data_IF_854083407563
#
_entry.id   IF_854083407563
#
_cell.length_a   1.000
_cell.length_b   1.000
_cell.length_c   1.000
_cell.angle_alpha   90.00
_cell.angle_beta   90.00
_cell.angle_gamma   90.00
#
_symmetry.space_group_name_H-M   'P 1'
#
loop_
_entity.id
_entity.type
_entity.pdbx_description
1 polymer ?
#
# COMPACT_ATOMS: atom_id res chain seq x y z
N UNK A 1 32.74 22.34 -13.08
CA UNK A 1 30.92 21.68 -13.61
C UNK A 1 31.42 19.97 -13.66
N UNK A 2 31.18 19.30 -12.42
CA UNK A 2 31.24 17.49 -12.56
C UNK A 2 29.58 17.84 -13.36
N UNK A 3 29.54 16.82 -13.94
CA UNK A 3 28.10 16.19 -14.75
C UNK A 3 28.02 14.49 -13.67
N UNK A 4 27.11 14.39 -13.27
CA UNK A 4 26.38 13.37 -12.90
C UNK A 4 25.94 12.54 -13.69
N UNK A 5 25.71 11.30 -14.02
CA UNK A 5 25.48 10.48 -15.18
C UNK A 5 24.07 10.25 -14.82
N UNK A 6 22.90 10.96 -15.65
CA UNK A 6 21.53 10.83 -15.75
C UNK A 6 20.92 9.12 -15.25
N UNK A 7 21.60 7.96 -15.36
CA UNK A 7 21.40 6.66 -15.04
C UNK A 7 21.13 5.81 -13.70
N UNK A 8 21.39 6.72 -12.66
CA UNK A 8 21.37 6.19 -11.28
C UNK A 8 19.65 6.89 -10.69
N UNK A 9 19.16 7.94 -11.67
CA UNK A 9 18.17 8.91 -11.21
C UNK A 9 16.38 8.12 -11.31
N UNK A 10 16.77 7.19 -11.93
CA UNK A 10 15.78 6.33 -12.44
C UNK A 10 15.04 4.87 -11.87
N UNK A 11 15.53 4.72 -10.54
CA UNK A 11 14.93 3.31 -10.02
C UNK A 11 14.44 3.56 -8.62
N UNK A 12 14.34 5.18 -8.24
CA UNK A 12 13.49 5.32 -6.82
C UNK A 12 11.98 5.78 -7.53
N UNK A 13 11.61 6.29 -8.50
CA UNK A 13 10.58 6.27 -9.42
C UNK A 13 9.30 5.52 -9.26
N UNK A 14 9.61 4.15 -9.02
CA UNK A 14 8.76 3.21 -9.37
C UNK A 14 8.10 2.77 -8.08
N UNK A 15 8.88 2.92 -6.66
CA UNK A 15 8.44 2.49 -5.97
C UNK A 15 7.23 2.94 -4.96
N UNK A 16 6.69 4.32 -5.23
CA UNK A 16 5.95 5.27 -4.98
C UNK A 16 4.88 5.66 -5.88
N UNK A 17 3.61 5.03 -5.52
CA UNK A 17 2.68 5.01 -5.86
C UNK A 17 1.82 6.58 -5.41
N UNK A 18 2.59 7.34 -5.50
CA UNK A 18 2.58 8.67 -4.51
C UNK A 18 1.26 9.66 -5.73
N UNK A 19 0.44 9.50 -5.29
CA UNK A 19 -0.54 10.42 -6.16
C UNK A 19 -0.56 11.96 -5.44
N UNK A 20 0.24 12.74 -6.28
CA UNK A 20 0.02 14.11 -5.81
C UNK A 20 -1.30 14.85 -5.93
N UNK A 21 -1.68 15.08 -5.74
CA UNK A 21 -3.71 15.68 -5.68
C UNK A 21 -2.87 17.02 -5.80
N UNK A 22 -2.60 17.61 -7.18
CA UNK A 22 -2.36 18.87 -7.69
C UNK A 22 -4.18 19.84 -7.32
N UNK A 23 -4.65 20.02 -5.68
CA UNK A 23 -5.63 20.66 -5.58
C UNK A 23 -5.23 22.11 -5.57
N UNK A 24 -5.68 23.20 -6.77
CA UNK A 24 -5.11 24.93 -6.69
C UNK A 24 -6.71 25.25 -5.64
N UNK A 25 -6.01 25.31 -4.22
CA UNK A 25 -7.34 25.67 -3.24
C UNK A 25 -6.36 27.43 -3.15
N UNK A 26 -7.20 28.47 -3.52
CA UNK A 26 -7.53 29.68 -3.56
C UNK A 26 -7.52 29.62 -2.21
N UNK A 27 -6.77 30.16 -0.99
CA UNK A 27 -7.32 30.23 0.20
C UNK A 27 -6.48 31.17 0.99
N UNK A 28 -5.87 32.40 0.94
CA UNK A 28 -4.55 32.74 2.06
C UNK A 28 -4.44 32.17 3.35
N UNK A 29 -3.34 31.78 3.45
CA UNK A 29 -2.70 31.21 4.51
C UNK A 29 -2.60 31.34 5.63
N UNK A 30 -2.77 30.52 6.71
CA UNK A 30 -2.78 31.70 8.33
C UNK A 30 -1.08 31.77 8.21
N UNK A 31 -0.90 32.39 8.52
CA UNK A 31 0.38 32.88 9.26
C UNK A 31 0.98 32.08 10.49
N UNK A 32 2.16 31.64 10.65
CA UNK A 32 2.56 30.77 11.77
C UNK A 32 2.31 28.89 12.29
N UNK A 33 2.88 28.19 11.24
CA UNK A 33 2.76 27.06 11.96
C UNK A 33 4.59 27.16 13.14
N UNK A 34 3.87 26.60 14.67
CA UNK A 34 5.13 26.29 15.07
C UNK A 34 5.67 24.74 14.96
N UNK A 35 6.69 24.68 14.79
CA UNK A 35 7.46 23.93 14.96
C UNK A 35 7.49 22.52 15.81
N UNK A 36 6.96 20.99 15.42
CA UNK A 36 6.85 20.35 15.48
C UNK A 36 7.62 19.30 14.55
N UNK A 37 8.47 19.23 14.22
CA UNK A 37 9.03 19.26 12.45
C UNK A 37 8.40 17.62 12.07
N UNK A 38 7.75 17.82 12.19
CA UNK A 38 7.00 16.26 10.71
C UNK A 38 7.55 17.05 9.19
N UNK A 39 8.37 16.58 8.62
CA UNK A 39 8.56 16.40 6.83
C UNK A 39 8.20 15.41 6.42
N UNK A 40 7.71 15.59 5.45
CA UNK A 40 7.98 14.97 4.41
C UNK A 40 9.06 13.83 3.64
N UNK A 41 9.39 12.70 3.76
CA UNK A 41 10.50 11.39 3.91
C UNK A 41 10.46 10.98 1.84
N UNK A 42 10.32 11.21 1.24
CA UNK A 42 10.54 10.84 -0.40
C UNK A 42 11.41 9.49 -0.53
N UNK A 43 12.04 9.42 0.50
CA UNK A 43 13.16 8.22 1.08
C UNK A 43 12.56 6.83 1.50
N UNK A 44 11.91 7.07 2.05
CA UNK A 44 11.22 5.88 2.69
C UNK A 44 9.84 5.88 2.67
N UNK A 45 9.21 4.92 2.87
CA UNK A 45 7.74 4.18 2.54
C UNK A 45 7.12 4.63 3.50
N UNK A 46 7.58 5.19 4.35
CA UNK A 46 6.95 5.58 5.62
C UNK A 46 6.37 7.12 5.58
N UNK A 47 6.62 7.60 4.46
CA UNK A 47 6.30 8.87 3.89
C UNK A 47 6.82 10.54 4.84
N UNK A 48 6.95 9.75 6.29
CA UNK A 48 6.93 11.05 7.57
C UNK A 48 8.31 10.89 8.67
N UNK A 49 9.19 11.93 8.60
CA UNK A 49 9.91 11.46 9.61
C UNK A 49 9.58 11.61 10.90
N UNK A 50 8.00 11.21 11.31
CA UNK A 50 7.85 11.20 12.83
C UNK A 50 7.21 9.84 12.57
N UNK A 51 7.58 9.01 11.64
CA UNK A 51 7.33 7.55 11.37
C UNK A 51 8.78 6.41 11.54
N UNK A 52 9.16 5.90 12.67
CA UNK A 52 10.39 5.29 12.64
C UNK A 52 9.72 3.78 12.80
N UNK A 53 8.59 2.96 12.20
CA UNK A 53 7.86 1.54 12.25
C UNK A 53 6.64 1.58 11.15
N UNK A 54 7.20 0.51 10.74
CA UNK A 54 5.63 0.23 9.72
C UNK A 54 4.51 0.08 11.30
N UNK A 55 3.38 1.16 10.77
CA UNK A 55 2.20 0.80 11.93
C UNK A 55 0.79 0.87 11.34
N UNK A 56 0.32 -0.32 11.09
CA UNK A 56 -1.24 -0.04 10.57
C UNK A 56 -2.22 -0.11 11.96
N UNK A 57 -3.06 0.36 11.84
CA UNK A 57 -4.33 0.61 12.48
C UNK A 57 -5.61 0.22 11.60
N UNK A 58 -5.76 -0.82 12.49
CA UNK A 58 -7.60 -1.55 12.61
C UNK A 58 -8.70 -0.94 13.28
N UNK A 59 -9.56 -1.07 12.19
CA UNK A 59 -11.16 -0.46 12.33
C UNK A 59 -12.33 -1.65 12.02
N UNK A 60 -12.51 -2.05 13.27
CA UNK A 60 -14.03 -3.08 12.62
C UNK A 60 -14.99 -2.71 12.60
N UNK A 61 -16.15 -3.24 11.70
CA UNK A 61 -17.46 -2.49 11.69
C UNK A 61 -17.98 -3.08 13.14
N UNK A 62 -19.23 -2.24 13.59
CA UNK A 62 -19.82 -2.52 14.72
C UNK A 62 -20.71 -3.90 14.63
N UNK A 63 -20.67 -4.56 13.83
CA UNK A 63 -21.25 -5.71 12.90
C UNK A 63 -20.57 -7.11 13.48
N UNK A 64 -18.82 -6.53 13.60
CA UNK A 64 -17.82 -7.49 13.79
C UNK A 64 -18.00 -7.71 15.35
N UNK A 65 -17.92 -9.39 15.07
CA UNK A 65 -17.88 -10.05 16.41
C UNK A 65 -16.62 -10.43 16.86
N UNK A 66 -15.57 -9.87 15.85
CA UNK A 66 -13.97 -10.79 15.98
C UNK A 66 -12.58 -9.76 17.02
N UNK A 67 -13.07 -8.91 17.74
CA UNK A 67 -12.32 -8.14 18.39
C UNK A 67 -11.10 -9.24 19.01
N UNK A 68 -9.79 -9.06 18.44
CA UNK A 68 -8.57 -9.99 18.20
C UNK A 68 -8.27 -10.48 17.37
N UNK A 69 -9.25 -11.38 16.86
CA UNK A 69 -8.86 -12.43 15.45
C UNK A 69 -9.10 -12.18 13.91
N UNK A 70 -9.50 -10.27 14.13
CA UNK A 70 -9.09 -9.65 12.97
C UNK A 70 -7.72 -9.30 13.16
N UNK A 71 -7.26 -8.67 14.00
CA UNK A 71 -5.76 -8.13 14.29
C UNK A 71 -4.73 -9.32 13.91
N UNK A 72 -5.23 -10.72 14.49
CA UNK A 72 -4.10 -11.65 14.52
C UNK A 72 -4.22 -12.10 12.76
N UNK A 73 -5.31 -12.26 12.28
CA UNK A 73 -5.20 -12.45 11.20
C UNK A 73 -4.55 -11.06 9.98
N UNK A 74 -4.43 -10.28 10.83
CA UNK A 74 -3.83 -8.72 9.61
C UNK A 74 -2.25 -9.22 10.20
N UNK A 75 -1.65 -9.49 11.03
CA UNK A 75 -0.91 -9.92 12.08
C UNK A 75 -0.15 -11.03 11.02
N UNK A 76 -0.65 -11.82 10.36
CA UNK A 76 -0.23 -12.98 9.97
C UNK A 76 0.07 -12.53 8.64
N UNK A 77 -0.90 -11.57 8.13
CA UNK A 77 -0.81 -11.12 6.42
C UNK A 77 0.73 -10.25 6.40
N UNK A 78 0.64 -9.29 7.39
CA UNK A 78 1.68 -8.61 7.60
C UNK A 78 3.47 -9.30 7.67
N UNK A 79 2.99 -10.39 8.33
CA UNK A 79 4.39 -11.21 8.57
C UNK A 79 4.68 -11.82 7.30
N UNK A 80 3.85 -12.26 6.24
CA UNK A 80 3.91 -13.02 4.93
C UNK A 80 4.42 -12.08 3.88
N UNK A 81 4.40 -10.62 4.01
CA UNK A 81 4.99 -9.36 3.45
C UNK A 81 6.41 -9.29 3.80
N UNK A 82 6.75 -9.79 4.82
CA UNK A 82 8.10 -9.29 5.22
C UNK A 82 9.27 -9.97 4.50
N UNK A 83 8.75 -10.75 3.38
CA UNK A 83 9.03 -11.41 2.66
C UNK A 83 8.59 -10.98 0.97
N UNK A 84 8.99 -9.66 0.88
CA UNK A 84 8.45 -8.97 -0.18
C UNK A 84 9.67 -8.43 -0.92
N UNK A 85 10.09 -8.25 -1.62
CA UNK A 85 11.47 -7.98 -2.60
C UNK A 85 11.97 -7.00 -2.36
N UNK A 86 10.75 -5.88 -1.89
CA UNK A 86 11.14 -4.35 -1.68
C UNK A 86 11.10 -3.95 -0.30
N UNK A 87 11.03 -5.11 0.61
CA UNK A 87 10.84 -5.36 1.98
C UNK A 87 11.58 -3.83 3.06
N UNK A 88 12.90 -4.51 2.36
CA UNK A 88 14.11 -4.10 2.83
C UNK A 88 14.48 -2.82 2.62
N UNK A 89 14.24 -2.38 1.10
CA UNK A 89 14.42 -1.09 0.54
C UNK A 89 13.00 0.49 1.06
N UNK A 90 11.89 -0.26 1.21
CA UNK A 90 11.23 0.08 1.76
C UNK A 90 11.65 0.88 3.73
N UNK A 91 12.52 0.31 3.89
CA UNK A 91 12.91 0.32 5.43
C UNK A 91 11.90 -0.61 6.77
N UNK A 92 11.11 -1.23 5.84
CA UNK A 92 10.30 -1.64 6.82
C UNK A 92 10.99 -2.65 8.23
N UNK A 93 11.92 -3.76 7.84
CA UNK A 93 12.64 -4.36 8.52
C UNK A 93 13.31 -3.43 9.82
N UNK A 94 13.58 -2.44 9.68
CA UNK A 94 14.57 -2.13 10.74
C UNK A 94 14.09 -1.66 11.64
N UNK A 95 12.45 -1.88 12.80
CA UNK A 95 11.56 -2.12 13.12
C UNK A 95 10.64 -3.15 13.36
N UNK A 96 10.26 -3.97 14.28
CA UNK A 96 8.90 -5.24 14.13
C UNK A 96 7.87 -3.94 13.80
N UNK A 97 7.19 -4.64 12.71
CA UNK A 97 5.58 -3.31 12.42
C UNK A 97 4.82 -4.58 13.32
N UNK A 98 3.84 -3.29 13.42
CA UNK A 98 2.78 -3.82 14.83
C UNK A 98 1.20 -3.32 13.95
N UNK A 99 0.43 -3.99 13.80
CA UNK A 99 -1.11 -3.86 13.88
C UNK A 99 -1.77 -3.49 15.08
N UNK A 100 -2.57 -2.53 14.94
CA UNK A 100 -2.77 -2.09 16.68
C UNK A 100 -4.96 -2.08 16.45
N UNK A 101 -5.40 -2.37 17.30
CA UNK A 101 -6.75 -1.70 16.70
C UNK A 101 -7.26 -0.56 17.64
N UNK A 102 -8.51 -0.15 17.15
CA UNK A 102 -8.97 1.38 17.86
C UNK A 102 -8.39 2.49 17.40
N UNK A 103 -8.38 2.56 16.06
CA UNK A 103 -7.83 3.32 15.27
C UNK A 103 -8.61 5.14 15.27
N UNK A 104 -7.61 6.42 16.04
CA UNK A 104 -8.11 7.42 15.90
C UNK A 104 -9.02 8.03 14.67
N UNK A 105 -9.71 9.30 15.04
CA UNK A 105 -10.27 9.75 14.06
C UNK A 105 -12.02 8.94 13.69
N UNK A 106 -12.55 9.88 12.97
CA UNK A 106 -14.12 9.29 12.70
C UNK A 106 -14.47 8.03 12.51
N UNK A 107 -15.95 7.55 12.45
CA UNK A 107 -15.88 6.09 11.97
C UNK A 107 -15.82 6.03 10.28
N UNK A 108 -15.90 4.95 9.73
CA UNK A 108 -16.40 5.23 8.53
C UNK A 108 -17.61 5.54 8.28
N UNK A 109 -17.59 6.70 7.26
CA UNK A 109 -18.94 6.65 6.28
C UNK A 109 -19.79 5.61 5.90
N UNK A 110 -20.59 5.54 6.26
CA UNK A 110 -21.71 4.26 5.63
C UNK A 110 -22.42 4.97 4.16
N UNK A 111 -21.48 5.28 3.16
CA UNK A 111 -21.75 5.57 2.14
C UNK A 111 -20.77 5.10 0.90
N UNK A 112 -21.37 4.79 -0.07
CA UNK A 112 -20.35 4.18 -1.43
C UNK A 112 -18.72 4.83 -1.46
N UNK A 113 -18.09 3.82 -1.13
CA UNK A 113 -16.39 4.69 -2.02
C UNK A 113 -16.43 4.35 -3.33
N UNK A 114 -16.02 6.02 -3.99
CA UNK A 114 -15.66 6.29 -5.27
C UNK A 114 -14.52 5.96 -5.32
N UNK A 115 -13.61 5.16 -6.00
CA UNK A 115 -11.94 4.57 -6.20
C UNK A 115 -11.45 5.99 -6.24
N UNK A 116 -9.99 6.07 -5.82
CA UNK A 116 -9.29 7.37 -6.13
C UNK A 116 -9.86 9.12 -5.51
N UNK A 117 -10.93 9.15 -5.18
CA UNK A 117 -12.00 10.07 -5.14
C UNK A 117 -11.94 10.18 -3.56
N UNK A 118 -12.49 9.37 -3.29
CA UNK A 118 -12.95 9.31 -1.64
C UNK A 118 -11.70 9.39 -0.50
N UNK A 119 -11.39 10.19 0.44
CA UNK A 119 -10.81 10.62 1.85
C UNK A 119 -11.38 9.93 2.74
N UNK A 120 -11.07 8.86 3.28
CA UNK A 120 -11.21 7.71 4.52
C UNK A 120 -10.55 7.80 5.37
N UNK A 121 -10.59 9.41 6.04
CA UNK A 121 -9.77 9.10 7.52
C UNK A 121 -9.96 10.85 7.67
N UNK A 122 -8.92 11.52 8.47
CA UNK A 122 -8.44 12.53 9.19
C UNK A 122 -8.40 13.94 7.83
N UNK A 123 -7.73 13.29 6.61
CA UNK A 123 -7.84 13.76 5.27
C UNK A 123 -6.34 15.05 5.66
N UNK A 124 -6.74 16.43 4.97
CA UNK A 124 -5.38 17.17 5.00
C UNK A 124 -5.14 17.86 6.40
N UNK A 125 -3.81 17.16 7.20
CA UNK A 125 -3.33 17.40 8.03
C UNK A 125 -1.83 17.77 8.15
N UNK A 126 -1.08 18.74 9.11
CA UNK A 126 0.21 19.38 9.44
C UNK A 126 0.72 18.35 10.11
N UNK A 127 0.35 17.35 10.97
CA UNK A 127 0.74 16.96 11.64
C UNK A 127 0.19 15.34 11.66
N UNK A 128 0.42 14.46 10.62
CA UNK A 128 -0.04 12.83 10.59
C UNK A 128 0.25 12.13 11.51
N UNK A 129 -1.17 11.24 11.59
CA UNK A 129 -0.74 10.18 12.82
C UNK A 129 0.57 9.09 12.52
N UNK A 130 0.99 8.37 13.62
CA UNK A 130 1.85 7.26 13.39
C UNK A 130 2.26 5.89 12.56
N UNK A 131 0.55 6.05 12.09
CA UNK A 131 0.17 4.80 11.32
C UNK A 131 0.47 5.52 9.80
N UNK A 132 1.10 4.33 9.03
CA UNK A 132 1.46 4.66 7.78
C UNK A 132 -0.28 3.97 6.83
N UNK A 133 -0.95 3.47 7.47
CA UNK A 133 -2.33 2.39 7.04
C UNK A 133 -3.45 2.35 8.14
N UNK A 134 -4.60 2.84 7.76
CA UNK A 134 -5.34 2.39 8.11
C UNK A 134 -6.50 1.16 7.65
N UNK A 135 -6.84 0.61 8.16
CA UNK A 135 -7.61 -0.86 7.92
C UNK A 135 -9.13 -0.75 8.07
N UNK A 136 -9.70 -0.73 7.47
CA UNK A 136 -11.04 -0.85 7.80
C UNK A 136 -12.00 -1.99 7.23
N UNK A 137 -12.02 -2.93 8.40
CA UNK A 137 -12.58 -4.14 8.11
C UNK A 137 -14.34 -3.95 8.11
N UNK A 138 -15.05 -5.03 7.73
CA UNK A 138 -16.06 -4.34 6.86
C UNK A 138 -17.47 -6.00 7.07
N UNK A 139 -18.14 -6.02 7.80
CA UNK A 139 -18.90 -6.82 8.25
C UNK A 139 -20.13 -6.98 6.51
N UNK A 140 -20.03 -8.01 5.89
CA UNK A 140 -20.63 -8.53 4.50
C UNK A 140 -21.90 -7.31 4.22
N UNK A 141 -23.24 -6.84 5.06
CA UNK A 141 -23.57 -6.29 5.18
C UNK A 141 -23.22 -4.77 4.73
N UNK A 142 -21.92 -4.38 5.69
CA UNK A 142 -22.05 -3.06 5.26
C UNK A 142 -20.62 -2.81 4.05
N UNK A 143 -20.35 -3.80 3.97
CA UNK A 143 -19.45 -3.91 2.62
C UNK A 143 -20.08 -3.76 1.45
N UNK A 144 -21.36 -4.20 1.55
CA UNK A 144 -22.66 -4.44 0.26
C UNK A 144 -22.67 -3.09 0.26
N UNK A 145 -23.09 -2.01 0.84
CA UNK A 145 -22.82 -0.63 1.18
C UNK A 145 -21.90 -0.10 0.71
N UNK A 146 -20.72 -0.10 1.28
CA UNK A 146 -19.39 0.70 1.18
C UNK A 146 -18.82 0.01 -0.45
N UNK A 147 -18.51 -1.11 -0.42
CA UNK A 147 -17.70 -1.61 -1.47
C UNK A 147 -18.74 -1.66 -2.57
N UNK A 148 -19.93 -2.42 -2.32
CA UNK A 148 -20.50 -3.40 -3.69
C UNK A 148 -19.84 -4.63 -3.84
N UNK A 149 -19.64 -5.02 -5.12
CA UNK A 149 -19.63 -6.08 -5.49
C UNK A 149 -17.97 -6.25 -4.92
N UNK A 150 -17.17 -5.52 -4.98
CA UNK A 150 -15.66 -4.99 -4.46
C UNK A 150 -15.37 -5.64 -3.47
N UNK A 151 -14.28 -6.31 -2.96
CA UNK A 151 -13.77 -7.47 -1.89
C UNK A 151 -13.00 -6.03 -0.98
N UNK A 152 -12.16 -5.24 -1.35
CA UNK A 152 -11.30 -4.19 -0.86
C UNK A 152 -11.49 -3.17 -1.74
N UNK A 153 -11.02 -2.12 -0.83
CA UNK A 153 -10.78 -0.64 -1.67
C UNK A 153 -9.59 0.23 -1.39
N UNK A 154 -8.88 0.86 -1.99
CA UNK A 154 -7.86 1.62 -1.75
C UNK A 154 -8.46 3.03 -1.57
N UNK A 155 -8.08 3.43 -0.50
CA UNK A 155 -8.96 5.42 -0.10
C UNK A 155 -7.40 6.04 0.38
N UNK A 156 -7.31 7.30 -0.18
CA UNK A 156 -6.34 8.37 1.13
C UNK A 156 -7.41 8.68 2.37
N UNK A 157 -6.03 8.57 3.70
CA UNK A 157 -6.58 8.53 4.67
C UNK A 157 -6.36 10.01 5.64
N UNK A 158 -4.75 10.57 4.71
CA UNK A 158 -4.41 11.48 5.15
C UNK A 158 -3.19 11.94 4.24
N UNK A 159 -3.51 13.41 4.28
CA UNK A 159 -2.51 14.55 3.28
C UNK A 159 -1.60 15.13 4.03
N UNK A 160 -0.50 15.41 4.19
CA UNK A 160 0.73 16.23 4.41
C UNK A 160 0.72 17.51 3.39
N UNK A 161 0.34 18.59 3.72
CA UNK A 161 1.15 19.56 2.72
C UNK A 161 2.34 19.72 2.86
N UNK A 162 3.54 19.08 1.70
CA UNK A 162 4.50 19.35 1.43
C UNK A 162 5.04 21.27 0.88
N UNK A 163 4.16 21.46 0.32
CA UNK A 163 4.28 23.10 -0.48
C UNK A 163 3.14 23.24 -0.54
N UNK A 164 3.02 25.20 -0.78
CA UNK A 164 1.54 25.84 -0.84
C UNK A 164 0.52 25.22 -1.76
N UNK A 165 1.03 24.05 -3.27
CA UNK A 165 0.07 23.77 -3.75
C UNK A 165 -0.02 22.50 -3.84
N UNK A 166 0.99 21.81 -2.99
CA UNK A 166 1.41 20.38 -2.83
C UNK A 166 0.65 19.38 -1.47
N UNK A 167 -0.41 18.67 -1.91
CA UNK A 167 -0.88 17.74 -0.73
C UNK A 167 0.04 16.37 -1.37
N UNK A 168 0.73 15.48 -0.61
CA UNK A 168 0.98 14.31 -0.81
C UNK A 168 0.31 13.53 0.46
N UNK A 169 -0.05 12.04 -0.44
CA UNK A 169 -0.43 11.17 0.66
C UNK A 169 0.61 10.69 1.30
N UNK A 170 0.30 10.37 3.01
CA UNK A 170 1.18 10.31 3.70
C UNK A 170 0.56 9.06 4.39
N UNK A 171 -0.35 8.98 4.39
CA UNK A 171 -1.43 7.56 5.15
C UNK A 171 -2.48 7.27 3.86
N UNK A 172 -2.50 5.72 3.74
CA UNK A 172 -3.52 5.47 2.92
C UNK A 172 -4.75 4.36 3.92
N UNK A 173 -5.88 4.63 3.43
CA UNK A 173 -7.25 3.66 3.73
C UNK A 173 -7.66 2.40 3.17
N UNK A 174 -7.30 1.58 4.03
CA UNK A 174 -7.57 0.08 3.12
C UNK A 174 -9.46 0.02 3.66
N UNK A 175 -9.83 -0.54 2.95
CA UNK A 175 -11.66 -0.71 3.00
C UNK A 175 -11.61 -2.19 2.49
N UNK A 176 -11.56 -3.08 3.37
CA UNK A 176 -11.71 -4.38 3.35
C UNK A 176 -12.76 -4.98 3.25
N UNK A 177 -13.43 -6.06 2.82
CA UNK A 177 -14.41 -6.88 3.74
C UNK A 177 -14.27 -7.98 4.25
N UNK A 178 -14.58 -8.45 5.61
CA UNK A 178 -14.27 -9.59 6.74
C UNK A 178 -13.61 -10.66 6.23
N UNK A 179 -14.18 -11.47 4.84
CA UNK A 179 -14.35 -12.57 4.24
C UNK A 179 -13.18 -12.44 3.43
N UNK A 180 -12.89 -11.53 2.75
CA UNK A 180 -11.12 -11.13 1.99
C UNK A 180 -10.18 -11.24 2.45
N UNK A 181 -10.10 -11.38 3.71
CA UNK A 181 -8.78 -11.41 4.53
C UNK A 181 -7.64 -12.44 5.04
N UNK A 182 -8.38 -13.66 3.96
CA UNK A 182 -7.92 -15.00 4.42
C UNK A 182 -7.83 -15.22 2.71
N UNK A 183 -8.26 -14.55 2.05
CA UNK A 183 -7.71 -14.76 0.40
C UNK A 183 -5.87 -14.10 0.29
N UNK A 184 -5.82 -15.07 -0.53
CA UNK A 184 -3.59 -14.90 -0.93
C UNK A 184 -3.62 -13.62 -1.63
N UNK A 185 -4.98 -13.20 -2.18
CA UNK A 185 -4.88 -12.10 -3.10
C UNK A 185 -4.59 -10.91 -2.07
N UNK A 186 -5.37 -10.80 -1.05
CA UNK A 186 -5.60 -10.05 -0.15
C UNK A 186 -4.35 -8.92 0.06
N UNK A 187 -3.07 -9.93 0.55
CA UNK A 187 -1.85 -10.05 1.61
C UNK A 187 -1.07 -8.97 0.36
N UNK A 188 -0.98 -10.39 -1.18
CA UNK A 188 -0.44 -10.21 -1.81
C UNK A 188 -0.17 -8.97 -3.06
N UNK A 189 -1.72 -8.28 -3.23
CA UNK A 189 -2.20 -7.09 -3.78
C UNK A 189 -2.66 -6.19 -3.04
N UNK A 190 -3.65 -6.36 -2.32
CA UNK A 190 -4.53 -5.00 -1.19
C UNK A 190 -3.56 -4.86 0.40
N UNK A 191 -3.01 -5.62 0.19
CA UNK A 191 -2.35 -5.10 1.49
C UNK A 191 -0.96 -4.61 1.67
N UNK A 192 0.02 -5.28 0.33
CA UNK A 192 1.48 -4.92 0.26
C UNK A 192 0.70 -3.00 -0.57
N UNK A 193 -0.17 -2.97 -1.35
CA UNK A 193 -0.44 -1.77 -2.11
C UNK A 193 -0.78 -0.60 -1.40
N UNK A 194 -1.20 -1.22 0.02
CA UNK A 194 -2.18 -0.19 1.23
C UNK A 194 -0.84 0.21 2.14
N UNK A 195 0.30 -0.58 2.20
CA UNK A 195 1.71 -0.34 2.77
C UNK A 195 2.72 0.35 1.69
N UNK A 196 2.42 0.56 0.41
CA UNK A 196 3.15 1.28 -0.40
C UNK A 196 4.56 0.51 -1.32
N UNK A 197 4.09 -0.91 -0.98
CA UNK A 197 4.95 -1.65 -2.38
C UNK A 197 4.24 -2.11 -3.03
N UNK A 198 4.62 -2.65 -4.45
CA UNK A 198 4.07 -3.18 -5.20
C UNK A 198 3.50 -4.46 -5.32
N UNK A 199 2.25 -4.48 -6.28
CA UNK A 199 1.12 -5.58 -5.84
C UNK A 199 2.56 -6.75 -6.45
N UNK A 200 3.00 -7.77 -5.51
CA UNK A 200 2.55 -9.15 -5.89
C UNK A 200 2.01 -10.01 -7.20
N UNK A 201 3.15 -11.01 -7.38
CA UNK A 201 1.66 -12.30 -8.06
C UNK A 201 1.54 -12.88 -6.96
N UNK A 202 -0.04 -13.60 -6.65
CA UNK A 202 -0.56 -14.32 -5.86
C UNK A 202 0.10 -15.69 -5.50
N UNK A 203 0.00 -16.19 -4.47
CA UNK A 203 0.75 -16.93 -3.91
C UNK A 203 2.03 -17.01 -4.12
N UNK A 204 3.08 -15.85 -3.83
CA UNK A 204 4.04 -15.62 -2.95
C UNK A 204 4.11 -16.40 -1.43
N UNK A 205 4.65 -17.50 -1.25
CA UNK A 205 4.99 -17.46 0.02
C UNK A 205 6.67 -17.91 0.06
N UNK A 206 6.80 -17.45 1.40
CA UNK A 206 8.21 -18.09 2.05
C UNK A 206 8.94 -19.86 1.32
N UNK A 207 9.26 -19.50 0.10
CA UNK A 207 9.87 -21.25 0.33
C UNK A 207 10.84 -21.43 1.15
N UNK A 208 10.61 -22.40 1.89
CA UNK A 208 11.18 -22.97 3.34
C UNK A 208 12.43 -22.96 3.34
N UNK A 209 13.17 -22.78 2.19
CA UNK A 209 14.69 -22.66 2.04
C UNK A 209 15.24 -21.72 1.20
N UNK A 210 15.13 -20.21 1.53
CA UNK A 210 15.28 -19.27 1.60
C UNK A 210 15.78 -18.87 -0.20
N UNK A 211 15.04 -19.38 -1.32
CA UNK A 211 15.73 -19.23 -2.55
C UNK A 211 14.15 -18.03 -3.05
N UNK A 212 14.21 -16.92 -3.09
CA UNK A 212 13.26 -15.94 -3.83
C UNK A 212 12.93 -16.06 -5.14
N UNK A 213 11.81 -16.85 -5.19
CA UNK A 213 11.45 -16.91 -7.16
C UNK A 213 12.14 -15.87 -8.04
N UNK A 214 12.82 -15.70 -8.71
CA UNK A 214 13.10 -15.55 -10.03
C UNK A 214 12.81 -14.17 -10.59
N UNK A 215 14.20 -13.33 -10.19
CA UNK A 215 14.45 -11.70 -10.71
C UNK A 215 14.92 -12.30 -12.19
N UNK A 216 13.43 -11.74 -12.89
CA UNK A 216 13.15 -11.67 -14.53
C UNK A 216 15.10 -11.41 -14.74
N UNK A 217 15.53 -12.61 -16.04
CA UNK A 217 17.23 -12.12 -16.50
C UNK A 217 17.70 -13.54 -16.84
N UNK A 218 17.31 -14.49 -17.34
CA UNK A 218 17.99 -15.28 -18.29
C UNK A 218 17.01 -15.75 -19.39
N UNK A 219 17.43 -15.12 -20.71
CA UNK A 219 17.27 -15.98 -21.91
C UNK A 219 18.03 -16.78 -22.20
N UNK A 220 17.09 -18.22 -22.08
CA UNK A 220 17.38 -19.38 -22.88
C UNK A 220 17.07 -19.57 -23.47
N UNK A 221 18.11 -18.97 -24.67
CA UNK A 221 18.00 -19.28 -26.14
C UNK A 221 17.53 -20.72 -26.06
N UNK A 222 16.50 -21.61 -26.34
CA UNK A 222 15.77 -22.83 -26.61
C UNK A 222 16.84 -22.66 -28.16
N UNK A 223 17.71 -24.00 -28.36
CA UNK A 223 18.25 -24.22 -29.65
C UNK A 223 16.71 -25.19 -30.56
N UNK A 224 15.81 -24.29 -31.42
CA UNK A 224 14.79 -25.23 -31.98
C UNK A 224 15.53 -26.61 -32.59
N UNK A 225 15.21 -27.45 -32.04
CA UNK A 225 15.29 -28.75 -32.45
C UNK A 225 13.53 -29.20 -32.56
N UNK A 226 12.80 -28.58 -33.92
CA UNK A 226 12.68 -30.20 -34.76
C UNK A 226 11.88 -29.55 -36.27
N UNK A 227 11.55 -31.13 -36.46
CA UNK A 227 10.59 -31.58 -38.07
C UNK A 227 11.06 -31.00 -39.27
N UNK A 228 11.90 -31.16 -39.89
CA UNK A 228 11.60 -31.90 -41.58
C UNK A 228 10.65 -32.41 -41.79
N UNK A 229 9.81 -32.86 -41.69
CA UNK A 229 8.96 -33.75 -42.09
C UNK A 229 7.13 -33.21 -42.21
N UNK A 230 7.05 -32.19 -43.23
CA UNK A 230 6.06 -32.34 -44.13
C UNK A 230 5.67 -32.54 -46.01
N UNK A 231 4.89 -33.58 -45.89
CA UNK A 231 4.66 -34.01 -47.45
C UNK A 231 3.89 -32.96 -48.30
N UNK A 232 4.38 -32.51 -49.09
CA UNK A 232 3.89 -31.23 -50.09
C UNK A 232 3.48 -32.95 -51.34
N UNK A 233 2.21 -33.26 -51.39
CA UNK A 233 1.91 -34.05 -52.76
C UNK A 233 1.14 -33.03 -53.55
N UNK A 234 0.77 -34.02 -55.29
CA UNK A 234 -0.20 -33.24 -56.43
C UNK A 234 0.18 -32.29 -56.75
N UNK A 235 0.45 -31.72 -57.81
CA UNK A 235 0.24 -32.63 -59.33
C UNK A 235 1.13 -32.57 -60.16
#
# INVERSE_FOLDING_TARGET
MKRFPLRELLHVAAMSGIVFAAVHCGGEAPANIPEGDVHFDDKSALLTTNRDALRLCVREAPGLRGGGRVTERLDASLKALDAHPDWAAARFGAKTPTVEAGCPGPALPLARIEPKESIVGPGPTTKPGRFRTFIHVLDEKTADVVLGERKAERAVAEFLRVDDHILAEVTTALVVRESYLDDPEFASRWLSQAVGLQPMSAGFQRLEDGEVPGVLGDFVEKPVTDTSALRGGVK
#
